data_IF_722942993296
#
_entry.id   IF_722942993296
#
_cell.length_a   1.000
_cell.length_b   1.000
_cell.length_c   1.000
_cell.angle_alpha   90.00
_cell.angle_beta   90.00
_cell.angle_gamma   90.00
#
_symmetry.space_group_name_H-M   'P 1'
#
loop_
_entity.id
_entity.type
_entity.pdbx_description
1 polymer ?
#
# COMPACT_ATOMS: atom_id res chain seq x y z
N UNK A 1 -24.66 11.72 4.82
CA UNK A 1 -25.15 10.93 6.01
C UNK A 1 -26.57 10.79 6.10
N UNK A 2 -26.84 9.63 5.82
CA UNK A 2 -28.74 9.61 6.65
C UNK A 2 -28.14 8.75 8.02
N UNK A 3 -27.36 8.02 8.67
CA UNK A 3 -26.86 7.87 9.79
C UNK A 3 -25.47 7.38 9.98
N UNK A 4 -25.31 7.83 11.25
CA UNK A 4 -23.92 7.28 11.98
C UNK A 4 -23.14 5.75 11.16
N UNK A 5 -23.72 5.38 10.68
CA UNK A 5 -22.68 3.80 10.27
C UNK A 5 -22.24 4.04 8.98
N UNK A 6 -22.91 5.29 8.34
CA UNK A 6 -21.99 5.94 7.05
C UNK A 6 -21.33 7.27 7.82
N UNK A 7 -20.98 7.50 9.04
CA UNK A 7 -19.83 8.89 9.33
C UNK A 7 -18.74 8.61 8.80
N UNK A 8 -17.78 7.54 8.30
CA UNK A 8 -16.96 7.71 7.17
C UNK A 8 -16.94 8.33 6.09
N UNK A 9 -18.21 8.92 5.45
CA UNK A 9 -18.43 9.00 4.46
C UNK A 9 -18.23 10.66 4.48
N UNK A 10 -18.21 11.50 5.54
CA UNK A 10 -17.83 12.79 5.89
C UNK A 10 -16.59 12.82 6.50
N UNK A 11 -16.35 11.96 8.01
CA UNK A 11 -14.88 12.22 8.80
C UNK A 11 -13.99 11.76 7.34
N UNK A 12 -13.69 10.53 7.06
CA UNK A 12 -13.05 10.10 5.88
C UNK A 12 -12.36 11.16 4.56
N UNK A 13 -13.69 11.56 4.12
CA UNK A 13 -13.78 12.57 2.49
C UNK A 13 -13.08 13.77 3.59
N UNK A 14 -13.60 14.16 4.30
CA UNK A 14 -13.01 16.05 4.88
C UNK A 14 -11.54 15.51 5.21
N UNK A 15 -10.84 14.61 5.98
CA UNK A 15 -9.43 14.29 5.99
C UNK A 15 -8.89 13.98 4.90
N UNK A 16 -8.98 13.15 3.99
CA UNK A 16 -8.43 12.96 2.43
C UNK A 16 -8.34 14.25 1.79
N UNK A 17 -9.26 14.89 1.88
CA UNK A 17 -9.39 16.39 1.42
C UNK A 17 -8.84 17.68 1.52
N UNK A 18 -8.20 17.42 2.88
CA UNK A 18 -6.97 18.00 3.68
C UNK A 18 -5.97 18.01 3.01
N UNK A 19 -5.66 16.50 2.96
CA UNK A 19 -4.09 15.91 2.29
C UNK A 19 -3.90 16.34 0.91
N UNK A 20 -5.22 16.19 -0.15
CA UNK A 20 -5.56 16.74 -1.44
C UNK A 20 -5.33 17.97 -1.95
N UNK A 21 -6.04 18.95 -0.77
CA UNK A 21 -5.60 20.04 -0.88
C UNK A 21 -4.10 20.64 -0.98
N UNK A 22 -3.85 19.97 0.29
CA UNK A 22 -2.26 20.79 0.67
C UNK A 22 -1.44 19.95 -0.47
N UNK A 23 -1.77 19.08 -0.66
CA UNK A 23 -0.58 18.60 -1.68
C UNK A 23 -0.32 19.19 -3.02
N UNK A 24 -1.52 19.87 -3.71
CA UNK A 24 -1.80 20.64 -4.83
C UNK A 24 -0.93 21.75 -4.48
N UNK A 25 -1.70 23.24 -3.06
CA UNK A 25 -1.42 24.17 -2.59
C UNK A 25 -0.08 24.82 -2.10
N UNK A 26 0.34 23.74 -1.71
CA UNK A 26 1.53 23.78 -0.41
C UNK A 26 2.70 21.75 -0.83
N UNK A 27 3.05 22.34 -1.96
CA UNK A 27 3.84 20.98 -2.71
C UNK A 27 4.91 20.93 -1.87
N UNK A 28 5.66 21.99 -1.11
CA UNK A 28 6.41 21.88 -0.24
C UNK A 28 6.88 20.97 0.90
N UNK A 29 5.17 20.84 1.08
CA UNK A 29 4.99 20.08 2.37
C UNK A 29 5.26 19.13 2.73
N UNK A 30 5.26 17.83 1.02
CA UNK A 30 5.55 16.30 0.74
C UNK A 30 4.39 16.22 1.58
N UNK A 31 2.86 16.69 1.61
CA UNK A 31 2.19 15.68 2.29
C UNK A 31 1.68 14.52 2.74
N UNK A 32 2.24 13.87 1.58
CA UNK A 32 1.49 12.31 1.30
C UNK A 32 2.78 11.63 2.09
N UNK A 33 4.13 11.61 2.03
CA UNK A 33 5.03 11.46 3.41
C UNK A 33 4.57 11.70 4.63
N UNK A 34 3.83 12.76 5.16
CA UNK A 34 3.23 12.55 5.77
C UNK A 34 2.04 11.59 6.29
N UNK A 35 0.77 11.61 5.51
CA UNK A 35 -0.32 10.82 5.09
C UNK A 35 0.53 8.71 5.39
N UNK A 36 0.94 8.56 4.81
CA UNK A 36 1.88 7.26 5.08
C UNK A 36 2.61 6.97 6.85
N UNK A 37 3.09 8.09 7.12
CA UNK A 37 3.36 8.36 8.65
C UNK A 37 1.94 7.99 9.37
N UNK A 38 0.73 8.93 9.49
CA UNK A 38 -0.19 9.26 10.14
C UNK A 38 -1.05 7.88 10.04
N UNK A 39 -1.43 7.62 9.01
CA UNK A 39 -2.49 6.89 8.63
C UNK A 39 -2.04 5.51 8.48
N UNK A 40 -0.51 5.23 8.84
CA UNK A 40 -0.23 3.74 9.22
C UNK A 40 -0.12 3.60 10.76
N UNK A 41 -0.85 4.63 11.40
CA UNK A 41 -0.32 4.71 12.94
C UNK A 41 -1.44 4.54 13.41
N UNK A 42 -2.54 5.06 12.77
CA UNK A 42 -3.74 5.66 13.59
C UNK A 42 -4.86 4.38 13.58
N UNK A 43 -5.52 3.99 14.41
CA UNK A 43 -6.58 2.93 14.38
C UNK A 43 -8.08 3.21 13.98
N UNK A 44 -8.51 4.84 13.88
CA UNK A 44 -9.75 5.21 13.79
C UNK A 44 -10.13 5.82 12.58
N UNK A 45 -9.32 6.31 11.82
CA UNK A 45 -9.59 6.50 10.16
C UNK A 45 -8.37 6.19 8.90
N UNK A 46 -7.72 5.76 9.57
CA UNK A 46 -6.50 5.27 8.95
C UNK A 46 -7.23 3.86 7.26
N UNK A 47 -8.21 3.44 7.86
CA UNK A 47 -8.98 2.75 6.66
C UNK A 47 -9.48 3.99 5.83
N UNK A 48 -10.79 4.70 6.15
CA UNK A 48 -11.13 5.26 5.19
C UNK A 48 -10.35 5.90 4.73
N UNK A 49 -9.61 6.65 4.86
CA UNK A 49 -8.48 7.64 4.48
C UNK A 49 -7.74 7.12 3.40
N UNK A 50 -7.28 5.62 3.82
CA UNK A 50 -6.60 4.79 2.68
C UNK A 50 -7.29 4.60 1.35
N UNK A 51 -8.15 4.34 2.15
CA UNK A 51 -9.61 3.52 0.85
C UNK A 51 -9.89 4.41 -0.01
N UNK A 52 -9.67 6.04 0.49
CA UNK A 52 -10.42 6.86 -0.81
C UNK A 52 -9.45 7.22 -1.28
N UNK A 53 -7.91 7.50 -0.54
CA UNK A 53 -6.50 7.48 -1.52
C UNK A 53 -6.31 6.42 -2.59
N UNK A 54 -6.72 5.35 -2.52
CA UNK A 54 -6.66 4.05 -3.05
C UNK A 54 -7.67 4.14 -4.50
N UNK A 55 -8.76 4.54 -3.91
CA UNK A 55 -10.16 5.36 -4.76
C UNK A 55 -9.75 6.05 -5.85
N UNK A 56 -9.19 7.18 -5.09
CA UNK A 56 -8.52 8.30 -6.00
C UNK A 56 -7.62 7.99 -7.02
N UNK A 57 -6.71 7.62 -6.82
CA UNK A 57 -5.28 7.13 -7.97
C UNK A 57 -6.03 5.62 -8.67
N UNK A 58 -7.12 5.03 -8.67
CA UNK A 58 -7.55 3.84 -8.88
C UNK A 58 -8.85 5.41 -10.33
N UNK A 59 -9.14 5.76 -10.30
CA UNK A 59 -10.34 6.25 -11.19
C UNK A 59 -9.30 8.03 -11.50
N UNK A 60 -8.20 8.13 -11.36
CA UNK A 60 -7.43 9.47 -11.56
C UNK A 60 -8.48 10.51 -11.27
N UNK A 61 -7.31 11.70 -10.91
CA UNK A 61 -7.68 12.72 -10.58
C UNK A 61 -9.44 13.19 -11.37
N UNK A 62 -9.44 13.66 -12.65
CA UNK A 62 -10.15 14.39 -13.32
C UNK A 62 -11.93 13.33 -13.21
N UNK A 63 -11.87 12.17 -12.91
CA UNK A 63 -12.69 11.25 -12.69
C UNK A 63 -13.20 11.66 -11.34
N UNK A 64 -12.22 11.42 -10.15
CA UNK A 64 -12.66 11.38 -9.14
C UNK A 64 -13.27 12.77 -8.59
N UNK A 65 -12.59 13.85 -9.08
CA UNK A 65 -13.42 14.97 -9.01
C UNK A 65 -14.97 15.45 -9.75
N UNK A 66 -15.03 14.53 -11.00
CA UNK A 66 -16.35 14.81 -11.40
C UNK A 66 -17.52 13.60 -10.62
N UNK A 67 -16.94 12.71 -10.29
CA UNK A 67 -17.30 11.86 -9.47
C UNK A 67 -18.14 12.64 -8.15
N UNK A 68 -17.31 13.27 -7.30
CA UNK A 68 -17.41 13.69 -6.15
C UNK A 68 -18.18 15.20 -6.42
N UNK A 69 -18.07 16.04 -7.71
CA UNK A 69 -18.75 16.76 -7.61
C UNK A 69 -20.83 16.66 -8.49
N UNK A 70 -20.71 15.71 -8.93
CA UNK A 70 -21.89 15.01 -9.04
C UNK A 70 -22.40 14.93 -8.09
N UNK A 71 -21.96 13.68 -6.69
CA UNK A 71 -22.71 13.30 -5.52
C UNK A 71 -22.86 14.83 -4.72
N UNK A 72 -21.94 15.87 -4.77
CA UNK A 72 -22.39 17.09 -4.10
C UNK A 72 -23.31 17.97 -4.51
N UNK A 73 -23.38 18.03 -5.52
CA UNK A 73 -24.64 18.56 -6.40
C UNK A 73 -25.61 17.89 -6.43
N UNK A 74 -26.03 16.77 -6.14
CA UNK A 74 -27.18 15.74 -6.33
C UNK A 74 -27.67 15.76 -4.65
N UNK A 75 -27.31 15.61 -3.70
CA UNK A 75 -27.18 15.58 -2.66
C UNK A 75 -26.96 17.01 -1.85
N UNK A 76 -27.33 17.91 -2.43
CA UNK A 76 -26.68 19.26 -1.86
C UNK A 76 -28.28 19.61 -0.73
N UNK A 77 -27.80 20.16 0.37
CA UNK A 77 -29.00 20.31 1.33
C UNK A 77 -29.99 19.27 1.42
N UNK A 78 -29.44 17.94 1.55
CA UNK A 78 -30.52 16.53 2.03
C UNK A 78 -29.22 15.79 1.98
N UNK A 79 -29.50 14.47 2.66
CA UNK A 79 -29.19 13.26 2.94
C UNK A 79 -28.41 12.16 2.14
N UNK A 80 -27.65 11.57 2.52
CA UNK A 80 -27.37 10.29 1.63
C UNK A 80 -26.81 8.87 2.28
N UNK A 81 -26.84 7.85 1.56
CA UNK A 81 -26.42 6.56 1.94
C UNK A 81 -24.56 6.46 1.04
N UNK A 82 -24.09 5.69 1.42
CA UNK A 82 -22.34 4.86 1.12
C UNK A 82 -22.86 4.67 -0.34
N UNK A 83 -24.09 3.56 -0.77
CA UNK A 83 -24.14 3.66 -1.97
C UNK A 83 -24.56 4.98 -2.93
N UNK A 84 -25.17 5.81 -2.80
CA UNK A 84 -25.44 7.03 -3.48
C UNK A 84 -23.96 7.71 -4.03
N UNK A 85 -23.42 7.66 -3.05
CA UNK A 85 -21.72 7.98 -3.65
C UNK A 85 -21.13 7.20 -4.61
N UNK A 86 -21.10 5.94 -4.26
CA UNK A 86 -20.82 4.83 -5.44
C UNK A 86 -21.26 4.97 -6.77
N UNK A 87 -22.83 5.62 -6.94
CA UNK A 87 -23.71 5.73 -8.17
C UNK A 87 -22.91 6.70 -8.50
N UNK A 88 -22.66 7.55 -8.05
CA UNK A 88 -22.00 9.23 -8.72
C UNK A 88 -20.79 8.67 -9.19
N UNK A 89 -19.47 7.99 -8.40
CA UNK A 89 -18.32 7.29 -9.20
C UNK A 89 -18.46 6.87 -10.51
N UNK A 90 -19.97 5.63 -9.98
CA UNK A 90 -19.87 4.62 -11.39
C UNK A 90 -20.21 5.65 -12.47
N UNK A 91 -21.04 6.95 -12.30
CA UNK A 91 -21.61 7.31 -13.54
C UNK A 91 -19.92 8.37 -14.27
N UNK A 92 -19.59 8.41 -13.19
CA UNK A 92 -18.70 9.84 -14.00
C UNK A 92 -17.33 8.86 -14.25
N UNK A 93 -17.52 7.68 -13.80
CA UNK A 93 -15.98 6.60 -14.48
C UNK A 93 -16.47 5.90 -15.34
N UNK A 94 -17.80 5.40 -15.30
CA UNK A 94 -18.25 4.51 -17.00
C UNK A 94 -18.21 2.85 -16.05
N UNK A 95 -17.68 2.33 -14.28
CA UNK A 95 -17.17 1.31 -14.04
C UNK A 95 -18.00 1.07 -13.15
N UNK A 96 -18.32 -0.13 -12.64
CA UNK A 96 -19.38 -0.40 -11.51
C UNK A 96 -18.44 -0.34 -10.01
N UNK A 97 -17.98 1.07 -9.62
CA UNK A 97 -17.15 1.28 -8.39
C UNK A 97 -18.34 0.58 -7.21
N UNK A 98 -19.32 1.17 -7.49
CA UNK A 98 -20.28 0.15 -5.95
C UNK A 98 -19.98 -1.46 -5.77
N UNK A 99 -19.78 -2.16 -6.68
CA UNK A 99 -19.06 -3.12 -6.36
C UNK A 99 -17.63 -3.21 -5.81
N UNK A 100 -16.33 -2.38 -6.59
CA UNK A 100 -15.43 -2.90 -6.35
C UNK A 100 -15.41 -2.27 -4.73
N UNK A 101 -15.58 -0.89 -4.68
CA UNK A 101 -15.71 -0.41 -3.09
C UNK A 101 -16.49 -1.17 -1.90
N UNK A 102 -17.38 -1.86 -2.31
CA UNK A 102 -18.19 -2.91 -1.16
C UNK A 102 -17.44 -3.61 -1.09
N UNK A 103 -16.46 -4.03 -1.57
CA UNK A 103 -15.32 -5.08 -1.20
C UNK A 103 -13.98 -4.56 0.01
N UNK A 104 -14.22 -3.35 -0.20
CA UNK A 104 -13.56 -2.36 0.73
C UNK A 104 -14.28 -2.27 2.28
N UNK A 105 -15.43 -1.60 2.14
CA UNK A 105 -15.94 -1.08 3.49
C UNK A 105 -17.05 -2.05 3.92
N UNK A 106 -17.28 -3.22 3.12
CA UNK A 106 -18.37 -3.85 4.01
C UNK A 106 -17.65 -5.10 4.60
N UNK A 107 -16.43 -5.45 4.47
CA UNK A 107 -15.51 -6.24 5.48
C UNK A 107 -14.44 -5.84 6.05
N UNK A 108 -14.38 -6.99 6.74
CA UNK A 108 -12.94 -6.52 8.11
C UNK A 108 -11.78 -6.73 7.42
N UNK A 109 -10.69 -6.13 7.91
CA UNK A 109 -9.26 -6.19 7.26
C UNK A 109 -9.51 -5.67 6.12
N UNK A 110 -8.07 -6.05 4.90
CA UNK A 110 -7.61 -5.80 4.14
C UNK A 110 -6.22 -6.73 3.01
N UNK A 111 -6.03 -7.21 2.33
CA UNK A 111 -5.67 -7.97 1.78
C UNK A 111 -4.00 -7.92 1.92
N UNK A 112 -3.46 -9.15 1.92
CA UNK A 112 -1.89 -9.21 1.33
C UNK A 112 -1.67 -9.97 -0.29
N UNK A 113 -0.96 -8.84 -0.47
CA UNK A 113 -0.81 -9.56 -2.20
C UNK A 113 0.59 -10.48 -2.28
N UNK A 114 0.56 -11.60 -2.30
CA UNK A 114 1.90 -12.51 -2.32
C UNK A 114 1.95 -12.03 -4.16
N UNK A 115 3.75 -11.67 -4.39
CA UNK A 115 3.90 -11.66 -5.68
C UNK A 115 5.03 -12.95 -5.88
N UNK A 116 4.75 -13.35 -7.07
CA UNK A 116 5.78 -14.11 -7.77
C UNK A 116 5.60 -13.48 -9.46
N UNK A 117 7.08 -13.92 -9.70
CA UNK A 117 7.29 -13.48 -11.69
C UNK A 117 8.17 -14.38 -11.90
N UNK A 118 7.90 -14.51 -13.42
CA UNK A 118 8.50 -14.97 -14.46
C UNK A 118 8.95 -13.75 -15.95
N UNK A 119 9.92 -14.04 -16.06
CA UNK A 119 10.44 -13.27 -17.80
C UNK A 119 9.73 -14.32 -18.53
N UNK A 120 9.21 -13.14 -19.73
CA UNK A 120 9.05 -14.01 -20.64
C UNK A 120 8.83 -12.62 -22.09
N UNK A 121 10.29 -13.28 -22.60
CA UNK A 121 11.21 -12.66 -23.36
C UNK A 121 11.18 -10.91 -22.98
N UNK A 122 10.45 -9.90 -23.45
CA UNK A 122 10.80 -8.30 -23.06
C UNK A 122 9.41 -7.96 -21.95
N UNK A 123 8.64 -9.21 -21.71
CA UNK A 123 7.75 -9.23 -20.59
C UNK A 123 7.95 -9.82 -19.47
N UNK A 124 6.98 -9.22 -18.07
CA UNK A 124 7.23 -9.61 -17.27
C UNK A 124 5.86 -10.32 -17.08
N UNK A 125 5.63 -11.55 -16.63
CA UNK A 125 4.06 -12.49 -16.15
C UNK A 125 4.72 -12.39 -14.54
N UNK A 126 3.69 -11.50 -13.65
CA UNK A 126 3.29 -11.29 -12.35
C UNK A 126 2.10 -12.27 -11.75
N UNK A 127 2.57 -13.44 -11.68
CA UNK A 127 1.94 -14.11 -10.53
C UNK A 127 1.27 -13.72 -8.53
N UNK A 128 -0.09 -12.98 -9.08
CA UNK A 128 -0.36 -12.31 -7.82
C UNK A 128 -1.47 -13.69 -7.02
N UNK A 129 -1.60 -13.40 -5.82
CA UNK A 129 -2.12 -14.36 -4.54
C UNK A 129 -2.61 -13.26 -3.27
N UNK A 130 -3.85 -13.29 -3.66
CA UNK A 130 -4.47 -12.57 -2.78
C UNK A 130 -5.01 -13.50 -1.50
N UNK A 131 -5.04 -12.77 -0.18
CA UNK A 131 -5.52 -13.40 0.86
C UNK A 131 -5.60 -12.24 2.62
N UNK A 132 -6.54 -12.01 3.38
CA UNK A 132 -6.05 -11.48 4.44
C UNK A 132 -4.92 -11.29 5.18
N UNK A 133 -4.67 -10.44 4.94
CA UNK A 133 -3.52 -9.86 6.11
C UNK A 133 -3.97 -10.13 7.64
N UNK A 134 -3.68 -11.12 8.88
CA UNK A 134 -3.65 -11.43 9.97
C UNK A 134 -2.47 -10.99 10.83
N UNK A 135 -1.96 -10.27 11.27
CA UNK A 135 -0.61 -9.45 12.23
C UNK A 135 -0.11 -10.25 13.08
N UNK A 136 -1.30 -11.42 13.23
CA UNK A 136 -0.64 -12.39 14.18
C UNK A 136 0.16 -13.76 13.79
N UNK A 137 -0.12 -13.69 12.46
CA UNK A 137 0.18 -14.60 11.57
C UNK A 137 -0.79 -15.87 11.48
N UNK A 138 -2.16 -15.77 11.98
CA UNK A 138 -3.09 -16.49 11.84
C UNK A 138 -3.69 -17.08 10.88
N UNK A 139 -4.59 -18.01 10.61
CA UNK A 139 -5.17 -17.99 9.32
C UNK A 139 -6.54 -18.22 9.32
N UNK A 140 -6.96 -17.16 8.25
CA UNK A 140 -8.45 -17.33 8.10
C UNK A 140 -9.33 -18.15 7.29
N UNK A 141 -10.15 -18.76 7.56
CA UNK A 141 -11.05 -20.13 7.11
C UNK A 141 -11.91 -19.11 6.13
N UNK A 142 -12.19 -17.84 6.57
CA UNK A 142 -13.15 -17.26 5.74
C UNK A 142 -12.84 -17.07 4.56
N UNK A 143 -11.52 -16.57 4.49
CA UNK A 143 -11.44 -16.71 3.01
C UNK A 143 -11.94 -15.55 2.01
N UNK A 144 -12.27 -14.23 2.74
CA UNK A 144 -12.20 -12.86 1.91
C UNK A 144 -11.48 -12.79 0.48
N UNK A 145 -12.26 -12.33 -0.14
CA UNK A 145 -12.12 -11.36 -1.40
C UNK A 145 -12.16 -10.33 -2.00
N UNK A 146 -11.29 -9.27 -2.13
CA UNK A 146 -11.19 -7.90 -2.74
C UNK A 146 -11.20 -7.87 -4.17
N UNK A 147 -11.44 -6.81 -4.78
CA UNK A 147 -11.67 -6.15 -6.04
C UNK A 147 -10.61 -5.04 -5.88
N UNK A 148 -8.82 -5.79 -5.83
CA UNK A 148 -8.14 -5.36 -5.67
C UNK A 148 -7.64 -4.02 -7.06
N UNK A 149 -7.40 -2.80 -7.13
CA UNK A 149 -6.71 -2.01 -7.50
C UNK A 149 -4.99 -2.18 -7.69
N UNK A 150 -4.35 -2.93 -8.56
CA UNK A 150 -3.07 -3.28 -8.82
C UNK A 150 -2.37 -1.93 -9.79
N UNK A 151 -1.47 -1.66 -9.53
CA UNK A 151 -0.04 -0.73 -10.01
C UNK A 151 0.94 -1.49 -10.04
N UNK A 152 1.85 -1.09 -10.65
CA UNK A 152 2.75 -1.69 -10.81
C UNK A 152 3.57 -0.50 -11.81
N UNK A 153 5.17 0.03 -11.06
CA UNK A 153 6.17 0.68 -11.72
C UNK A 153 7.06 -0.36 -11.56
N UNK A 154 8.38 0.38 -12.58
CA UNK A 154 9.57 -0.71 -12.72
C UNK A 154 10.69 0.19 -12.70
N UNK A 155 11.75 -0.12 -13.40
CA UNK A 155 13.09 0.90 -13.09
C UNK A 155 12.75 1.81 -14.29
N UNK A 156 12.47 1.39 -15.46
CA UNK A 156 12.07 2.46 -16.62
C UNK A 156 11.34 3.55 -16.41
N UNK A 157 10.17 3.76 -15.39
CA UNK A 157 9.28 4.47 -14.96
C UNK A 157 9.08 4.42 -13.52
N UNK A 158 9.98 4.62 -12.80
CA UNK A 158 10.28 4.76 -10.79
C UNK A 158 9.11 5.30 -10.20
N UNK A 159 8.01 6.43 -11.23
CA UNK A 159 7.42 7.05 -10.39
C UNK A 159 6.22 6.89 -10.64
N UNK A 160 5.91 6.43 -12.08
CA UNK A 160 4.43 6.39 -12.77
C UNK A 160 3.70 5.13 -13.16
N UNK A 161 2.51 4.87 -12.67
CA UNK A 161 2.38 2.97 -13.53
C UNK A 161 2.74 2.55 -14.87
N UNK A 162 3.65 2.09 -14.98
CA UNK A 162 3.55 1.41 -16.16
C UNK A 162 2.42 0.19 -16.51
N UNK A 163 1.63 0.11 -15.30
CA UNK A 163 0.68 -1.03 -15.48
C UNK A 163 -0.54 -0.91 -14.63
N UNK A 164 -2.24 -0.93 -14.95
CA UNK A 164 -3.04 -0.87 -13.87
C UNK A 164 -4.04 -2.10 -14.18
N UNK A 165 -4.24 -2.69 -13.55
CA UNK A 165 -5.29 -3.99 -13.19
C UNK A 165 -5.88 -4.46 -12.17
N UNK A 166 -7.03 -4.58 -12.32
CA UNK A 166 -7.86 -5.65 -11.14
C UNK A 166 -7.87 -7.04 -10.65
N UNK A 167 -7.30 -7.25 -9.15
CA UNK A 167 -7.40 -8.72 -9.73
C UNK A 167 -8.78 -8.79 -8.98
N UNK A 168 -9.34 -9.66 -9.40
CA UNK A 168 -10.78 -10.38 -9.31
C UNK A 168 -10.83 -11.75 -8.27
N UNK A 169 -9.40 -12.54 -8.73
CA UNK A 169 -9.57 -13.64 -8.16
C UNK A 169 -8.95 -13.75 -6.91
N UNK A 170 -8.79 -15.06 -6.74
CA UNK A 170 -7.80 -15.65 -5.38
C UNK A 170 -6.45 -16.01 -5.83
N UNK A 171 -6.12 -15.84 -6.98
CA UNK A 171 -5.48 -16.16 -7.98
C UNK A 171 -5.41 -15.75 -9.49
N UNK A 172 -3.98 -14.41 -9.50
CA UNK A 172 -4.13 -14.22 -11.30
C UNK A 172 -3.25 -13.79 -11.50
N UNK A 173 -2.73 -14.04 -12.57
CA UNK A 173 -1.44 -13.83 -13.52
C UNK A 173 -2.03 -12.57 -14.51
N UNK A 174 -0.87 -11.36 -14.48
CA UNK A 174 -0.97 -9.86 -15.04
C UNK A 174 0.56 -10.39 -16.36
N UNK A 175 0.61 -9.31 -17.30
CA UNK A 175 1.30 -9.70 -17.85
C UNK A 175 1.70 -8.04 -18.18
N UNK A 176 3.44 -7.72 -17.76
CA UNK A 176 3.62 -6.22 -17.48
C UNK A 176 4.71 -5.90 -18.94
N UNK A 177 4.35 -5.23 -19.57
CA UNK A 177 5.44 -5.45 -20.85
C UNK A 177 6.35 -4.27 -20.42
N UNK A 178 7.36 -4.45 -21.71
CA UNK A 178 8.45 -3.84 -21.37
C UNK A 178 9.43 -3.89 -20.03
N UNK A 179 9.40 -4.61 -19.32
CA UNK A 179 10.63 -5.11 -18.37
C UNK A 179 11.49 -6.49 -18.55
N UNK A 180 12.43 -5.66 -19.09
CA UNK A 180 13.87 -6.73 -19.19
C UNK A 180 13.86 -7.67 -17.60
N UNK A 181 14.48 -8.89 -18.17
CA UNK A 181 15.17 -9.74 -17.55
C UNK A 181 16.43 -8.85 -16.35
N UNK A 182 15.93 -9.05 -14.78
CA UNK A 182 16.65 -8.31 -13.65
C UNK A 182 16.41 -7.29 -13.28
N UNK A 183 15.48 -6.52 -14.56
CA UNK A 183 14.60 -5.33 -14.21
C UNK A 183 13.83 -5.19 -13.05
N UNK A 184 13.59 -4.47 -11.56
CA UNK A 184 13.16 -4.56 -10.47
C UNK A 184 11.53 -3.92 -10.65
N UNK A 185 11.19 -4.54 -10.30
CA UNK A 185 9.45 -4.44 -10.39
C UNK A 185 8.64 -3.89 -8.97
N UNK A 186 7.90 -2.63 -8.63
CA UNK A 186 7.23 -2.25 -7.61
C UNK A 186 5.86 -2.18 -7.90
N UNK A 187 5.13 -3.61 -6.92
CA UNK A 187 3.55 -3.45 -6.90
C UNK A 187 3.23 -2.16 -5.94
N UNK A 188 2.25 -1.75 -6.15
CA UNK A 188 1.37 -0.49 -5.04
C UNK A 188 2.35 -0.07 -5.47
N UNK A 189 2.40 0.88 -6.54
CA UNK A 189 3.15 2.02 -6.76
C UNK A 189 2.80 3.35 -6.12
N UNK A 190 3.77 4.23 -5.27
CA UNK A 190 3.25 5.07 -4.21
C UNK A 190 2.96 4.33 -3.11
N UNK A 191 2.05 3.50 -2.75
CA UNK A 191 1.85 2.80 -1.82
C UNK A 191 0.57 3.24 -1.39
N UNK A 192 0.06 3.77 -2.61
CA UNK A 192 -1.48 4.30 -2.75
C UNK A 192 -2.64 3.01 -2.50
N UNK A 193 -2.51 1.87 -2.30
CA UNK A 193 -3.29 0.95 -2.12
C UNK A 193 -3.89 0.49 -1.15
N UNK A 194 -4.48 0.12 -0.47
CA UNK A 194 -4.72 -0.12 1.04
C UNK A 194 -4.78 -2.10 1.28
N UNK A 195 -3.13 -2.28 0.75
CA UNK A 195 -3.06 -3.60 1.10
C UNK A 195 -1.43 -3.66 1.04
N UNK A 196 -1.04 -5.11 1.73
CA UNK A 196 0.80 -5.38 1.81
C UNK A 196 0.79 -6.00 0.68
N UNK A 197 2.29 -5.40 0.34
CA UNK A 197 2.91 -6.89 -0.93
C UNK A 197 4.06 -7.91 -0.28
N UNK A 198 3.92 -9.10 -0.71
CA UNK A 198 4.95 -10.18 -0.27
C UNK A 198 5.49 -10.34 -1.70
N UNK A 199 6.39 -9.65 -2.04
CA UNK A 199 7.76 -10.42 -2.64
C UNK A 199 8.05 -11.57 -2.58
N UNK A 200 8.35 -12.18 -3.85
CA UNK A 200 9.56 -13.42 -3.42
C UNK A 200 10.89 -13.32 -3.18
N UNK A 201 11.78 -13.67 -2.66
CA UNK A 201 12.85 -13.57 -2.40
C UNK A 201 13.80 -12.99 -3.77
N UNK A 202 13.75 -13.31 -4.81
CA UNK A 202 14.55 -13.08 -6.28
C UNK A 202 13.68 -12.03 -6.24
N UNK A 203 12.94 -11.12 -6.18
CA UNK A 203 12.10 -9.77 -6.31
C UNK A 203 12.41 -8.75 -5.43
N UNK A 204 12.58 -9.37 -3.83
CA UNK A 204 13.35 -8.06 -2.99
C UNK A 204 14.51 -7.96 -2.88
N UNK A 205 15.12 -9.00 -3.37
CA UNK A 205 16.80 -8.71 -3.54
C UNK A 205 16.81 -7.92 -4.94
N UNK A 206 16.19 -8.00 -6.16
CA UNK A 206 16.19 -7.15 -6.94
C UNK A 206 15.65 -5.69 -6.66
N UNK A 207 14.94 -5.28 -5.63
CA UNK A 207 14.52 -3.90 -5.28
C UNK A 207 15.73 -3.07 -4.52
N UNK A 208 16.33 -3.83 -3.90
CA UNK A 208 17.22 -3.43 -3.07
C UNK A 208 18.65 -2.38 -3.16
N UNK A 209 19.30 -2.80 -4.57
CA UNK A 209 19.96 -1.42 -5.42
C UNK A 209 19.23 -0.43 -5.72
N UNK A 210 18.24 -0.42 -5.92
CA UNK A 210 16.85 0.71 -6.22
C UNK A 210 16.30 1.51 -4.90
N UNK A 211 16.63 0.36 -3.93
CA UNK A 211 16.60 1.29 -2.27
C UNK A 211 18.07 1.99 -2.00
N UNK A 212 18.78 1.93 -1.96
CA UNK A 212 20.16 2.03 -1.83
C UNK A 212 20.80 3.24 -2.64
N UNK A 213 20.55 3.63 -3.92
CA UNK A 213 20.74 4.19 -5.03
C UNK A 213 19.39 5.43 -5.29
N UNK A 214 18.63 5.42 -3.79
CA UNK A 214 17.21 6.02 -3.91
C UNK A 214 16.43 6.70 -5.08
N UNK A 215 16.74 5.13 -6.13
CA UNK A 215 16.06 5.38 -7.26
C UNK A 215 14.40 5.28 -6.99
N UNK A 216 14.27 4.17 -6.20
CA UNK A 216 12.96 4.08 -5.80
C UNK A 216 12.00 5.61 -4.93
N UNK A 217 11.05 5.96 -5.31
CA UNK A 217 10.38 7.11 -4.70
C UNK A 217 10.38 6.90 -2.93
N UNK A 218 10.12 7.97 -2.15
CA UNK A 218 9.70 7.75 -1.23
C UNK A 218 9.04 7.20 -0.54
N UNK A 219 7.71 7.32 -0.93
CA UNK A 219 6.74 6.20 -0.57
C UNK A 219 6.34 5.14 -1.13
N UNK A 220 7.50 4.31 -1.73
CA UNK A 220 7.66 2.89 -2.36
C UNK A 220 8.46 2.58 -1.63
N UNK A 221 9.70 3.11 -1.01
CA UNK A 221 10.81 2.71 -0.11
C UNK A 221 9.79 2.81 1.88
N UNK A 222 9.27 3.20 2.22
CA UNK A 222 8.40 3.11 2.92
C UNK A 222 7.76 2.07 2.94
N UNK A 223 7.09 2.26 1.76
CA UNK A 223 5.96 0.88 1.85
C UNK A 223 6.48 -0.55 1.64
N UNK A 224 7.82 -0.41 1.31
CA UNK A 224 8.69 -2.19 0.96
C UNK A 224 9.01 -2.02 2.74
N UNK A 225 9.62 -0.95 3.17
CA UNK A 225 9.55 -1.39 4.60
C UNK A 225 8.95 -1.64 6.06
N UNK A 226 7.94 -0.97 5.49
CA UNK A 226 6.48 -1.09 6.22
C UNK A 226 5.92 -2.68 6.21
N UNK A 227 5.77 -2.83 4.73
CA UNK A 227 5.05 -4.01 4.98
C UNK A 227 6.30 -5.00 4.89
N UNK A 228 7.26 -5.24 4.97
CA UNK A 228 8.63 -6.29 5.14
C UNK A 228 8.75 -6.44 6.73
N UNK A 229 8.62 -5.52 7.55
CA UNK A 229 8.30 -5.21 9.09
C UNK A 229 7.39 -6.29 9.46
N UNK A 230 5.92 -6.03 8.98
CA UNK A 230 4.75 -6.58 9.02
C UNK A 230 4.73 -7.80 9.08
N UNK A 231 5.47 -8.51 7.58
CA UNK A 231 5.59 -9.86 7.44
C UNK A 231 6.79 -10.67 8.15
N UNK A 232 7.35 -9.66 8.58
CA UNK A 232 8.33 -10.77 9.90
C UNK A 232 7.76 -10.94 10.50
N UNK A 233 6.89 -9.71 11.34
CA UNK A 233 5.91 -9.78 12.64
C UNK A 233 5.24 -10.98 12.42
N UNK A 234 4.21 -11.29 11.37
CA UNK A 234 3.31 -12.42 10.97
C UNK A 234 4.19 -13.63 10.37
N UNK A 235 5.63 -14.01 10.44
CA UNK A 235 6.00 -15.38 9.66
C UNK A 235 5.88 -14.99 8.32
N UNK A 236 5.33 -14.79 7.80
CA UNK A 236 5.77 -14.62 6.49
C UNK A 236 6.78 -13.95 5.56
N UNK A 237 7.77 -13.46 6.75
CA UNK A 237 9.17 -12.59 6.07
C UNK A 237 9.76 -13.12 7.26
N UNK A 238 11.37 -13.63 6.83
CA UNK A 238 12.70 -13.36 7.31
C UNK A 238 12.86 -12.45 8.39
N UNK A 239 13.12 -12.46 9.35
CA UNK A 239 14.13 -10.91 9.92
C UNK A 239 15.46 -11.30 9.00
N UNK A 240 16.40 -12.25 8.46
CA UNK A 240 17.54 -11.18 7.53
C UNK A 240 17.09 -10.96 6.46
N UNK A 241 15.65 -11.09 5.59
CA UNK A 241 15.17 -10.42 4.44
C UNK A 241 15.10 -8.95 4.81
N UNK A 242 14.40 -8.04 6.31
CA UNK A 242 14.40 -7.46 6.87
C UNK A 242 15.79 -6.34 6.89
N UNK A 243 16.98 -7.32 7.59
CA UNK A 243 18.20 -6.65 7.65
C UNK A 243 18.78 -6.78 6.45
N UNK A 244 18.82 -7.26 5.22
CA UNK A 244 18.84 -6.85 4.08
C UNK A 244 18.46 -5.66 3.60
N UNK A 245 17.25 -5.26 4.11
CA UNK A 245 16.96 -3.95 3.65
C UNK A 245 17.51 -3.14 4.23
N UNK A 246 17.60 -3.03 6.41
CA UNK A 246 18.14 -2.24 6.52
C UNK A 246 19.53 -1.99 6.09
N UNK A 247 20.32 -2.57 5.73
CA UNK A 247 21.84 -2.75 5.01
C UNK A 247 21.60 -1.69 4.22
N UNK A 248 20.49 -2.27 2.87
CA UNK A 248 20.46 -1.78 1.64
C UNK A 248 19.79 0.17 1.83
N UNK A 249 19.26 0.32 3.17
CA UNK A 249 19.32 1.67 3.40
C UNK A 249 19.86 2.73 4.03
N UNK A 250 21.26 2.26 3.98
CA UNK A 250 22.45 3.11 4.75
C UNK A 250 22.48 4.52 3.85
N UNK A 251 22.36 4.81 2.48
CA UNK A 251 21.85 5.80 2.32
C UNK A 251 20.40 6.66 2.15
N UNK A 252 19.53 6.57 3.09
CA UNK A 252 17.86 6.83 3.54
C UNK A 252 18.50 8.12 4.27
N UNK A 253 17.37 9.15 3.68
CA UNK A 253 17.34 10.35 3.86
C UNK A 253 15.97 10.98 5.02
N UNK A 254 15.09 10.21 4.77
CA UNK A 254 13.78 10.34 4.63
C UNK A 254 13.05 9.98 6.05
N UNK A 255 12.62 10.85 6.85
CA UNK A 255 12.46 10.25 8.41
C UNK A 255 11.36 9.44 8.22
N UNK A 256 10.49 9.32 7.12
CA UNK A 256 9.17 8.41 7.48
C UNK A 256 9.65 7.09 7.04
N UNK A 257 10.91 7.15 6.02
CA UNK A 257 11.48 5.67 5.56
C UNK A 257 12.61 4.92 6.63
N UNK A 258 12.62 6.15 7.52
CA UNK A 258 14.10 6.06 8.50
C UNK A 258 12.97 5.71 9.68
N UNK A 259 12.05 6.19 10.03
CA UNK A 259 11.38 5.98 11.04
C UNK A 259 10.50 4.39 11.12
N UNK A 260 10.32 3.83 9.90
CA UNK A 260 9.36 2.30 9.64
C UNK A 260 10.44 1.95 9.71
N UNK A 261 12.17 1.52 9.44
CA UNK A 261 13.34 0.76 9.28
C UNK A 261 13.35 0.75 11.08
N UNK A 262 13.80 2.21 11.73
CA UNK A 262 13.98 1.99 13.13
C UNK A 262 12.82 1.42 14.02
N UNK A 263 12.02 1.65 13.80
CA UNK A 263 10.68 0.80 14.28
C UNK A 263 10.79 -0.77 14.21
N UNK A 264 11.42 -0.88 12.85
CA UNK A 264 11.70 -2.57 13.00
C UNK A 264 12.71 -3.09 13.62
N UNK A 265 14.27 -2.67 13.73
CA UNK A 265 15.01 -2.84 14.15
C UNK A 265 14.98 -3.07 15.82
N UNK A 266 14.02 -1.84 16.20
CA UNK A 266 14.02 -1.52 17.46
C UNK A 266 13.12 -2.69 18.00
N UNK A 267 12.28 -3.16 17.53
CA UNK A 267 11.32 -4.47 17.59
C UNK A 267 11.79 -5.71 17.85
N UNK A 268 13.22 -5.71 16.61
CA UNK A 268 13.78 -7.09 17.15
C UNK A 268 14.62 -7.09 18.37
N UNK A 269 15.20 -5.67 18.21
CA UNK A 269 16.49 -5.45 19.61
C UNK A 269 15.70 -6.27 21.02
N UNK A 270 14.39 -5.76 20.76
CA UNK A 270 13.48 -6.02 22.22
C UNK A 270 13.00 -7.20 22.06
N UNK A 271 13.50 -8.22 21.35
CA UNK A 271 13.14 -9.74 21.25
C UNK A 271 14.35 -10.16 21.39
N UNK A 272 15.59 -9.83 20.99
CA UNK A 272 16.46 -10.20 21.49
C UNK A 272 17.64 -9.78 22.68
N UNK A 273 16.77 -8.87 23.53
CA UNK A 273 16.98 -8.26 24.74
C UNK A 273 16.78 -9.31 25.57
N UNK A 274 15.55 -10.25 25.22
CA UNK A 274 15.28 -10.94 26.55
C UNK A 274 16.11 -12.38 25.83
N UNK A 275 17.10 -12.80 24.97
CA UNK A 275 17.94 -14.05 24.33
C UNK A 275 18.85 -14.05 25.40
N UNK A 276 19.19 -15.16 25.78
CA UNK A 276 20.21 -15.66 26.99
C UNK A 276 21.32 -15.74 26.47
N UNK A 277 21.62 -15.98 25.12
CA UNK A 277 22.74 -15.54 24.05
C UNK A 277 23.68 -14.38 23.90
N UNK A 278 24.41 -14.36 24.93
CA UNK A 278 24.60 -12.65 25.01
C UNK A 278 25.79 -12.42 23.82
N UNK A 279 26.00 -13.57 22.95
CA UNK A 279 27.08 -13.21 21.52
C UNK A 279 26.22 -12.92 20.74
N UNK A 280 24.83 -13.42 20.77
CA UNK A 280 24.13 -12.48 19.44
C UNK A 280 23.49 -11.07 19.86
N UNK A 281 22.96 -11.18 21.08
CA UNK A 281 22.82 -9.76 21.80
C UNK A 281 23.96 -8.72 21.34
N UNK A 282 25.30 -8.93 21.59
CA UNK A 282 26.29 -8.24 21.31
C UNK A 282 26.40 -8.08 20.04
N UNK A 283 26.50 -8.95 18.53
CA UNK A 283 26.45 -8.37 17.39
C UNK A 283 25.74 -7.79 17.08
N UNK A 284 24.13 -7.78 17.17
CA UNK A 284 23.23 -7.37 16.71
C UNK A 284 23.38 -5.36 17.76
N UNK A 285 23.44 -5.51 18.47
CA UNK A 285 24.09 -4.08 19.05
C UNK A 285 25.09 -3.42 18.58
N UNK A 286 26.06 -4.32 18.02
CA UNK A 286 27.03 -3.87 17.34
C UNK A 286 26.92 -3.50 15.51
N UNK A 287 25.61 -4.08 15.51
CA UNK A 287 25.09 -4.19 13.69
C UNK A 287 23.57 -2.61 13.79
N UNK A 288 23.41 -2.41 14.90
CA UNK A 288 22.88 -0.87 15.18
C UNK A 288 23.47 0.35 15.79
#
# INVERSE_FOLDING_TARGET
MVWWSDLWLKEGFASFMEYLFTSKHCPEFEIWVHFVNDEWASITYAKSNSVIRMLYHYLTEPVFQDGLRRYLKKFQYSNAVTQDLWDCFSEASGQDIGKIMSTWTKQMGFPIIKVDQKTDGEKRILKLSQSRFLADGGKDETNPSWLVPITVTSQSNPVEPIFRGIMNASEQEFSVENVKSGDWIKVNSGTAGFYRVQYSDEMLKALLPAVESLALPVLDRFGIANDLFALVKSGKATADQFLSLVGASSNETEYVVWGALDGGVGSLLNVFSRHEDASIKKKLEEFV
#
